data_IF_919590763429
#
_entry.id   IF_919590763429
#
_cell.length_a   1.000
_cell.length_b   1.000
_cell.length_c   1.000
_cell.angle_alpha   90.00
_cell.angle_beta   90.00
_cell.angle_gamma   90.00
#
_symmetry.space_group_name_H-M   'P 1'
#
loop_
_entity.id
_entity.type
_entity.pdbx_description
1 polymer ?
#
# COMPACT_ATOMS: atom_id res chain seq x y z
N UNK A 1 -4.03 0.63 8.76
CA UNK A 1 -4.96 0.26 8.06
C UNK A 1 -3.80 -0.47 6.83
N UNK A 2 -3.08 0.00 6.10
CA UNK A 2 -2.22 -0.06 5.50
C UNK A 2 -1.35 -1.62 5.55
N UNK A 3 -0.58 -1.25 6.77
CA UNK A 3 -0.03 -2.06 7.41
C UNK A 3 -0.94 -3.61 7.97
N UNK A 4 -1.86 -3.67 8.42
CA UNK A 4 -2.19 -4.98 8.68
C UNK A 4 -2.85 -5.79 7.29
N UNK A 5 -2.85 -5.48 6.30
CA UNK A 5 -2.80 -5.37 4.78
C UNK A 5 -1.70 -6.27 4.95
N UNK A 6 -0.35 -5.68 4.66
CA UNK A 6 0.96 -6.31 4.71
C UNK A 6 1.14 -7.49 5.26
N UNK A 7 0.92 -7.26 6.94
CA UNK A 7 0.83 -8.65 7.63
C UNK A 7 0.27 -9.33 7.30
N UNK A 8 -1.37 -9.37 7.28
CA UNK A 8 -2.14 -10.33 7.28
C UNK A 8 -1.67 -10.85 5.51
N UNK A 9 -1.26 -10.63 4.56
CA UNK A 9 -0.50 -11.08 3.36
C UNK A 9 0.53 -11.49 3.47
N UNK A 10 1.53 -11.20 3.93
CA UNK A 10 2.86 -12.01 4.32
C UNK A 10 2.75 -13.21 5.16
N UNK A 11 1.74 -13.06 6.28
CA UNK A 11 1.19 -14.46 7.17
C UNK A 11 0.91 -15.41 5.91
N UNK A 12 -0.43 -14.74 5.55
CA UNK A 12 -0.84 -15.86 4.31
C UNK A 12 -0.20 -16.87 3.37
N UNK A 13 1.06 -15.99 2.91
CA UNK A 13 2.29 -16.48 2.35
C UNK A 13 3.04 -16.92 3.50
N UNK A 14 3.12 -17.79 4.55
CA UNK A 14 4.18 -17.78 5.70
C UNK A 14 5.58 -17.03 5.76
N UNK A 15 5.61 -15.95 5.93
CA UNK A 15 6.46 -14.85 5.97
C UNK A 15 6.38 -14.48 7.24
N UNK A 16 7.57 -13.89 8.23
CA UNK A 16 7.38 -13.42 9.42
C UNK A 16 7.24 -11.96 9.66
N UNK A 17 7.64 -11.40 8.40
CA UNK A 17 7.57 -10.28 8.36
C UNK A 17 6.85 -9.70 6.96
N UNK A 18 6.25 -8.50 7.24
CA UNK A 18 5.30 -7.58 6.41
C UNK A 18 6.22 -6.50 5.33
N UNK A 19 7.17 -6.60 5.76
CA UNK A 19 8.47 -6.33 4.87
C UNK A 19 8.98 -6.41 3.50
N UNK A 20 8.48 -8.04 3.65
CA UNK A 20 8.56 -9.19 2.27
C UNK A 20 7.43 -8.45 1.07
N UNK A 21 5.94 -7.37 1.81
CA UNK A 21 5.18 -7.37 0.56
C UNK A 21 5.77 -6.04 0.29
N UNK A 22 6.72 -5.08 0.50
CA UNK A 22 7.50 -3.91 0.43
C UNK A 22 8.32 -4.22 -0.83
N UNK A 23 8.35 -3.23 -1.88
CA UNK A 23 9.52 -3.61 -3.38
C UNK A 23 10.79 -3.42 -2.30
N UNK A 24 11.68 -3.64 -3.00
CA UNK A 24 13.20 -3.03 -2.43
C UNK A 24 13.21 -2.45 -4.02
N UNK A 25 14.04 -0.91 -3.65
CA UNK A 25 14.40 0.08 -4.51
C UNK A 25 16.26 0.07 -4.54
N UNK A 26 16.32 0.42 -5.34
CA UNK A 26 17.94 0.58 -5.48
C UNK A 26 18.49 1.27 -4.78
N UNK A 27 17.59 2.04 -4.10
CA UNK A 27 18.44 3.41 -2.98
C UNK A 27 17.94 2.50 -1.98
N UNK A 28 16.59 1.41 -1.56
CA UNK A 28 16.12 1.35 -0.34
C UNK A 28 15.97 -0.27 -0.89
N UNK A 29 17.62 -0.98 -1.12
CA UNK A 29 17.60 -2.41 -1.28
C UNK A 29 17.00 -3.55 -0.36
N UNK A 30 16.91 -3.09 1.17
CA UNK A 30 16.90 -3.99 2.30
C UNK A 30 14.90 -3.99 2.62
N UNK A 31 14.36 -2.70 1.61
CA UNK A 31 12.82 -2.02 1.67
C UNK A 31 12.77 -1.10 3.87
N UNK A 32 13.86 -0.60 3.62
CA UNK A 32 14.11 -0.38 5.66
C UNK A 32 13.59 1.21 5.40
N UNK A 33 13.99 2.17 4.92
CA UNK A 33 12.85 3.29 4.74
C UNK A 33 11.86 2.99 4.57
N UNK A 34 10.92 2.22 3.62
CA UNK A 34 9.54 1.78 3.56
C UNK A 34 9.32 1.16 4.91
N UNK A 35 9.62 0.50 5.27
CA UNK A 35 9.64 -0.43 6.69
C UNK A 35 9.52 0.40 7.71
N UNK A 36 9.89 1.34 7.82
CA UNK A 36 10.26 2.15 8.98
C UNK A 36 9.17 3.50 8.89
N UNK A 37 8.73 3.72 7.76
CA UNK A 37 7.56 4.55 7.10
C UNK A 37 6.61 4.08 7.84
N UNK A 38 6.09 2.59 6.92
CA UNK A 38 5.13 1.98 7.42
C UNK A 38 4.38 1.61 8.92
N UNK A 39 5.83 1.85 10.26
CA UNK A 39 5.93 1.55 11.16
C UNK A 39 5.91 2.95 11.96
N UNK A 40 6.48 4.14 11.61
CA UNK A 40 5.50 5.25 11.95
C UNK A 40 4.26 6.06 11.46
N UNK A 41 3.79 5.70 10.39
CA UNK A 41 2.34 5.94 9.75
C UNK A 41 1.24 4.88 11.20
N UNK A 42 1.68 4.16 11.05
CA UNK A 42 0.71 2.81 11.90
C UNK A 42 0.87 3.04 13.37
N UNK A 43 1.43 3.46 14.08
CA UNK A 43 1.75 3.88 15.38
C UNK A 43 1.50 5.78 16.05
N UNK A 44 1.74 6.39 14.44
CA UNK A 44 1.34 7.53 14.96
C UNK A 44 0.29 7.63 15.52
N UNK A 45 -0.31 8.80 16.26
CA UNK A 45 -1.48 9.30 17.18
C UNK A 45 -2.45 9.64 15.83
N UNK A 46 -2.20 8.97 14.78
CA UNK A 46 -3.62 8.99 14.45
C UNK A 46 -4.89 8.50 14.77
N UNK A 47 -5.35 9.42 15.81
CA UNK A 47 -6.76 8.91 16.60
C UNK A 47 -7.26 8.27 15.15
N UNK A 48 -8.60 7.33 15.12
CA UNK A 48 -9.22 7.20 13.90
C UNK A 48 -10.44 8.01 14.59
N UNK A 49 -10.68 9.13 15.28
CA UNK A 49 -11.78 10.17 16.10
C UNK A 49 -10.89 11.63 15.50
N UNK A 50 -9.31 11.51 15.39
CA UNK A 50 -8.51 13.32 14.90
C UNK A 50 -7.69 12.65 13.81
N UNK A 51 -8.19 12.01 12.37
CA UNK A 51 -6.83 11.92 11.37
C UNK A 51 -6.67 13.28 11.09
N UNK A 52 -5.21 13.15 11.05
CA UNK A 52 -4.14 14.27 10.45
C UNK A 52 -3.83 13.76 8.91
N UNK A 53 -3.78 15.00 8.37
CA UNK A 53 -3.16 15.02 6.91
C UNK A 53 -1.93 14.47 6.81
N UNK A 54 -1.64 13.65 6.14
CA UNK A 54 0.05 13.29 6.05
C UNK A 54 0.52 14.48 5.40
N UNK A 55 1.73 15.45 5.59
CA UNK A 55 2.84 15.46 4.80
C UNK A 55 2.90 15.28 3.30
N UNK A 56 3.12 16.13 2.07
CA UNK A 56 3.15 15.49 1.28
C UNK A 56 4.36 14.12 0.56
N UNK A 57 5.66 14.61 1.17
CA UNK A 57 6.30 13.67 1.40
C UNK A 57 5.86 12.28 1.64
N UNK A 58 5.19 12.34 3.10
CA UNK A 58 4.39 10.55 3.43
C UNK A 58 3.24 10.25 2.59
N UNK A 59 3.27 11.37 1.93
CA UNK A 59 1.87 10.91 1.16
C UNK A 59 2.30 9.90 -0.47
N UNK A 60 3.51 10.91 -0.93
CA UNK A 60 4.38 10.57 -2.58
C UNK A 60 4.90 8.71 -1.99
N UNK A 61 5.25 8.74 -0.71
CA UNK A 61 5.87 7.20 0.00
C UNK A 61 4.85 6.05 -0.15
N UNK A 62 3.33 6.59 0.83
CA UNK A 62 2.29 5.82 0.93
C UNK A 62 1.82 5.44 -0.41
N UNK A 63 1.83 6.19 -1.21
CA UNK A 63 1.25 5.82 -2.29
C UNK A 63 1.81 5.38 -3.32
N UNK A 64 3.49 5.49 -3.04
CA UNK A 64 4.07 4.98 -4.27
C UNK A 64 4.18 2.42 -3.53
N UNK A 65 4.28 2.70 -2.18
CA UNK A 65 4.12 1.64 -1.67
C UNK A 65 3.14 1.10 -1.58
N UNK A 66 1.71 1.95 -1.56
CA UNK A 66 0.59 1.19 -2.26
C UNK A 66 -0.01 0.54 -3.37
N UNK A 67 1.31 1.85 -4.41
CA UNK A 67 0.84 1.09 -5.79
C UNK A 67 1.66 -0.50 -5.94
N UNK A 68 3.17 -0.30 -5.48
CA UNK A 68 3.70 -1.47 -5.91
C UNK A 68 2.95 -2.91 -5.41
N UNK A 69 2.29 -2.15 -3.99
CA UNK A 69 1.50 -3.59 -3.85
C UNK A 69 0.39 -4.09 -4.25
N UNK A 70 0.12 -3.58 -4.76
CA UNK A 70 -1.25 -3.86 -5.74
C UNK A 70 -0.92 -4.25 -6.88
N UNK A 71 0.54 -3.86 -7.46
CA UNK A 71 0.76 -4.14 -8.77
C UNK A 71 1.27 -5.95 -8.66
N UNK A 72 1.68 -6.31 -6.88
CA UNK A 72 2.30 -7.40 -6.72
C UNK A 72 0.97 -8.87 -6.82
N UNK A 73 0.16 -7.87 -5.75
CA UNK A 73 -0.87 -8.58 -4.85
C UNK A 73 -2.23 -8.14 -6.14
N UNK A 74 -2.57 -7.83 -7.01
CA UNK A 74 -3.34 -7.45 -7.90
C UNK A 74 -4.72 -7.82 -6.95
N UNK A 75 -6.38 -6.58 -7.53
CA UNK A 75 -7.28 -7.20 -6.87
C UNK A 75 -7.88 -8.44 -8.28
N UNK A 76 -9.26 -9.21 -7.74
CA UNK A 76 -9.54 -9.67 -8.53
C UNK A 76 -10.10 -8.49 -9.65
N UNK A 77 -10.24 -8.74 -11.15
CA UNK A 77 -10.25 -7.48 -12.17
C UNK A 77 -11.85 -8.04 -12.50
N UNK A 78 -12.53 -9.14 -11.67
CA UNK A 78 -13.80 -9.29 -11.90
C UNK A 78 -14.63 -8.58 -11.06
N UNK A 79 -14.48 -7.59 -10.27
CA UNK A 79 -14.55 -6.76 -9.39
C UNK A 79 -14.43 -5.68 -9.87
N UNK A 80 -13.92 -4.85 -10.98
CA UNK A 80 -13.57 -3.92 -11.66
C UNK A 80 -13.98 -3.60 -13.34
N UNK A 81 -15.29 -4.05 -13.19
CA UNK A 81 -15.78 -4.50 -14.86
C UNK A 81 -15.18 -2.65 -15.28
N UNK A 82 -14.61 -2.82 -16.50
CA UNK A 82 -14.45 -1.52 -16.97
C UNK A 82 -15.82 -1.06 -17.64
N UNK A 83 -15.97 0.24 -17.79
CA UNK A 83 -16.83 1.02 -17.48
C UNK A 83 -17.30 1.26 -19.14
N UNK A 84 -18.22 0.00 -19.88
CA UNK A 84 -18.14 0.56 -21.06
C UNK A 84 -18.32 1.44 -21.65
N UNK A 85 -17.54 2.79 -21.81
CA UNK A 85 -17.95 3.61 -22.68
C UNK A 85 -18.90 3.20 -23.64
N UNK A 86 -19.72 3.95 -23.38
CA UNK A 86 -21.24 3.71 -24.52
C UNK A 86 -20.86 4.91 -25.46
N UNK A 87 -20.12 4.27 -26.80
CA UNK A 87 -19.66 4.86 -27.39
C UNK A 87 -20.94 5.55 -28.11
N UNK A 88 -20.82 6.84 -27.96
CA UNK A 88 -22.12 7.62 -28.61
C UNK A 88 -22.34 7.72 -30.13
N UNK A 89 -23.02 6.76 -30.17
CA UNK A 89 -24.09 7.21 -31.29
C UNK A 89 -24.35 8.61 -31.45
N UNK A 90 -23.90 9.39 -31.75
CA UNK A 90 -24.29 10.87 -32.86
C UNK A 90 -25.44 10.08 -34.54
#
# INVERSE_FOLDING_TARGET
MLRSILEKTASFHGHKNFSVCIKQENDDPEGILHTRLINILSHGNYSLFEPQQMLDENKAYFRKILHDFLNRYPFNPDLFPQAVEKAGTS
#
